data_IF_676043969542
#
_entry.id   IF_676043969542
#
_cell.length_a   1.000
_cell.length_b   1.000
_cell.length_c   1.000
_cell.angle_alpha   90.00
_cell.angle_beta   90.00
_cell.angle_gamma   90.00
#
_symmetry.space_group_name_H-M   'P 1'
#
loop_
_entity.id
_entity.type
_entity.pdbx_description
1 polymer ?
#
# COMPACT_ATOMS: atom_id res chain seq x y z
N UNK A 1 -11.08 17.44 11.57
CA UNK A 1 -11.49 16.48 9.54
C UNK A 1 -10.50 16.83 8.64
N UNK A 2 -9.78 16.00 7.72
CA UNK A 2 -9.37 16.44 6.90
C UNK A 2 -9.71 16.11 5.77
N UNK A 3 -9.59 16.52 4.45
CA UNK A 3 -9.87 16.20 3.06
C UNK A 3 -8.58 15.73 2.40
N UNK A 4 -9.24 14.72 1.75
CA UNK A 4 -7.97 13.92 0.43
C UNK A 4 -8.88 14.07 -0.81
N UNK A 5 -7.83 14.50 -1.43
CA UNK A 5 -8.35 14.12 -3.23
C UNK A 5 -6.65 13.55 -3.69
N UNK A 6 -7.31 12.38 -4.49
CA UNK A 6 -5.81 11.56 -5.32
C UNK A 6 -6.33 12.08 -6.85
N UNK A 7 -4.91 12.22 -7.69
CA UNK A 7 -5.19 11.61 -8.81
C UNK A 7 -4.50 10.63 -9.61
N UNK A 8 -4.31 10.17 -10.44
CA UNK A 8 -3.77 8.98 -11.11
C UNK A 8 -3.57 9.28 -12.30
N UNK A 9 -2.63 9.88 -12.74
CA UNK A 9 -2.00 10.06 -14.27
C UNK A 9 -0.79 9.35 -14.98
N UNK A 10 -1.63 9.12 -15.67
CA UNK A 10 -0.65 7.70 -17.12
C UNK A 10 -0.40 8.15 -18.42
N UNK A 11 0.87 8.84 -18.72
CA UNK A 11 1.27 9.36 -19.85
C UNK A 11 1.85 8.37 -20.70
N UNK A 12 1.29 8.13 -21.88
CA UNK A 12 1.80 7.52 -23.14
C UNK A 12 2.40 7.95 -23.65
N UNK A 13 4.37 7.59 -24.47
CA UNK A 13 4.32 8.67 -25.75
C UNK A 13 4.00 8.73 -26.83
N UNK A 14 3.65 9.35 -27.63
CA UNK A 14 2.95 9.51 -28.41
C UNK A 14 1.17 8.52 -28.72
N UNK A 15 0.67 8.66 -27.43
CA UNK A 15 -0.47 8.01 -27.00
C UNK A 15 -1.57 9.13 -26.19
N UNK A 16 -2.53 8.65 -25.66
CA UNK A 16 -3.06 8.86 -25.08
C UNK A 16 -2.94 9.53 -23.61
N UNK A 17 -3.32 10.80 -22.71
CA UNK A 17 -3.14 11.07 -21.57
C UNK A 17 -4.64 9.92 -20.62
N UNK A 18 -4.37 9.51 -20.03
CA UNK A 18 -5.36 8.96 -18.65
C UNK A 18 -5.00 9.28 -17.47
N UNK A 19 -6.39 9.97 -16.87
CA UNK A 19 -6.01 10.23 -15.66
C UNK A 19 -7.44 9.80 -15.11
N UNK A 20 -7.07 9.10 -13.78
CA UNK A 20 -8.29 9.15 -12.69
C UNK A 20 -8.18 9.80 -11.11
N UNK A 21 -9.04 10.01 -11.26
CA UNK A 21 -9.18 10.91 -9.78
C UNK A 21 -10.55 11.40 -8.54
N UNK A 22 -10.40 11.45 -7.47
CA UNK A 22 -11.17 11.27 -6.68
C UNK A 22 -11.65 12.78 -5.96
N UNK A 23 -13.01 12.56 -6.09
CA UNK A 23 -13.95 14.05 -5.43
C UNK A 23 -13.02 14.02 -3.91
N UNK A 24 -13.26 15.14 -3.46
CA UNK A 24 -12.48 15.47 -1.68
C UNK A 24 -13.77 14.44 -0.95
N UNK A 25 -12.38 13.61 -0.44
CA UNK A 25 -13.04 12.25 0.20
C UNK A 25 -12.76 12.78 2.40
N UNK A 26 -13.50 12.39 3.12
CA UNK A 26 -13.26 12.93 4.36
C UNK A 26 -12.51 11.92 5.10
N UNK A 27 -11.15 12.05 5.46
CA UNK A 27 -10.36 11.12 6.10
C UNK A 27 -9.75 11.64 7.43
N UNK A 28 -10.01 10.65 8.60
CA UNK A 28 -9.45 11.00 9.55
C UNK A 28 -8.20 10.70 10.19
N UNK A 29 -7.49 9.72 9.38
CA UNK A 29 -5.94 9.68 9.78
C UNK A 29 -5.37 9.09 8.48
N UNK A 30 -3.92 9.74 8.52
CA UNK A 30 -3.10 9.77 7.31
C UNK A 30 -2.00 9.05 8.05
N UNK A 31 -1.31 8.11 7.71
CA UNK A 31 0.20 7.77 7.87
C UNK A 31 1.37 7.36 6.66
N UNK A 32 2.30 7.77 6.95
CA UNK A 32 3.10 7.36 5.98
C UNK A 32 4.53 6.91 6.82
N UNK A 33 4.92 5.61 6.24
CA UNK A 33 5.74 5.11 6.69
C UNK A 33 6.74 4.64 6.10
N UNK A 34 8.13 4.60 6.25
CA UNK A 34 9.03 4.66 5.31
C UNK A 34 9.86 3.47 6.10
N UNK A 35 10.25 2.35 5.57
CA UNK A 35 11.47 1.21 5.92
C UNK A 35 12.21 0.77 4.91
N UNK A 36 13.19 0.41 5.82
CA UNK A 36 14.60 -0.19 4.63
C UNK A 36 14.18 -1.81 5.16
N UNK A 37 14.40 -1.99 4.05
CA UNK A 37 14.56 -3.41 4.02
C UNK A 37 16.03 -4.06 3.54
N UNK A 38 16.85 -4.56 4.89
CA UNK A 38 17.88 -5.47 3.85
C UNK A 38 17.60 -6.62 3.30
N UNK A 39 18.48 -6.71 2.72
CA UNK A 39 19.02 -8.18 1.60
C UNK A 39 18.12 -9.29 2.59
N UNK A 40 17.42 -10.28 2.39
CA UNK A 40 17.20 -11.26 3.14
C UNK A 40 16.12 -11.06 4.34
N UNK A 41 15.47 -9.55 4.65
CA UNK A 41 14.59 -9.65 5.31
C UNK A 41 13.35 -9.86 5.18
N UNK A 42 12.67 -10.74 5.56
CA UNK A 42 11.17 -11.35 5.67
C UNK A 42 10.42 -10.93 6.66
N UNK A 43 8.94 -10.75 6.27
CA UNK A 43 7.91 -10.32 6.72
C UNK A 43 7.98 -9.66 7.84
N UNK A 44 8.73 -8.57 7.20
CA UNK A 44 9.33 -6.90 8.16
C UNK A 44 7.56 -6.57 8.34
N UNK A 45 7.26 -6.66 9.30
CA UNK A 45 6.00 -5.96 9.68
C UNK A 45 5.47 -4.43 9.67
N UNK A 46 4.21 -3.78 9.04
CA UNK A 46 4.24 -2.34 9.29
C UNK A 46 2.77 -2.09 9.57
N UNK A 47 2.52 -1.64 10.52
CA UNK A 47 1.07 -1.59 11.02
C UNK A 47 0.44 -0.47 10.22
N UNK A 48 -0.59 -0.59 9.83
CA UNK A 48 -1.68 0.18 8.89
C UNK A 48 -3.00 0.74 10.11
N UNK A 49 -2.66 0.61 11.51
CA UNK A 49 -3.56 0.49 12.49
C UNK A 49 -4.33 -0.28 12.39
N UNK A 50 -5.24 -0.70 13.15
CA UNK A 50 -6.96 -1.91 13.16
C UNK A 50 -7.96 -0.67 12.59
N UNK A 51 -8.60 -1.39 11.96
CA UNK A 51 -9.94 -0.73 11.61
C UNK A 51 -10.44 -1.69 10.41
N UNK A 52 -11.93 -1.58 9.72
CA UNK A 52 -12.39 -2.53 8.86
C UNK A 52 -11.81 -2.13 7.45
N UNK A 53 -11.68 -2.99 6.79
CA UNK A 53 -10.85 -2.57 5.61
C UNK A 53 -11.78 -1.61 4.19
N UNK A 54 -13.28 -1.38 5.11
CA UNK A 54 -13.83 -0.76 4.17
C UNK A 54 -13.73 0.84 4.86
N UNK A 55 -12.99 0.85 5.74
CA UNK A 55 -12.41 2.21 6.80
C UNK A 55 -11.42 2.78 5.72
N UNK A 56 -10.45 2.27 4.83
CA UNK A 56 -9.18 2.13 3.99
C UNK A 56 -9.98 3.25 2.68
N UNK A 57 -9.28 4.34 2.71
CA UNK A 57 -9.53 5.15 1.81
C UNK A 57 -8.64 5.28 0.34
N UNK A 58 -7.23 4.68 0.69
CA UNK A 58 -6.16 5.10 -0.33
C UNK A 58 -5.07 4.18 0.39
N UNK A 59 -4.73 3.14 0.18
CA UNK A 59 -2.97 2.63 0.16
C UNK A 59 -1.97 3.10 -1.37
N UNK A 60 -0.89 3.62 -1.09
CA UNK A 60 0.02 3.75 -1.98
C UNK A 60 1.02 3.07 -1.23
N UNK A 61 1.92 1.92 -1.89
CA UNK A 61 3.03 1.54 -1.83
C UNK A 61 3.92 1.75 -2.49
N UNK A 62 5.20 2.49 -2.63
CA UNK A 62 6.43 2.77 -3.53
C UNK A 62 7.51 2.31 -3.32
N UNK A 63 8.50 1.66 -4.02
CA UNK A 63 9.59 0.88 -3.57
C UNK A 63 11.03 2.51 -4.26
N UNK A 64 11.77 2.50 -3.89
CA UNK A 64 13.30 2.55 -4.58
C UNK A 64 13.29 1.43 -5.61
N UNK A 65 13.11 0.01 -5.66
CA UNK A 65 13.62 -0.93 -6.61
C UNK A 65 12.14 -1.64 -6.40
N UNK A 66 12.28 -2.14 -7.81
CA UNK A 66 11.35 -3.14 -8.26
C UNK A 66 11.71 -4.14 -9.05
N UNK A 67 11.06 -5.52 -8.76
CA UNK A 67 11.44 -7.11 -8.24
C UNK A 67 10.58 -7.93 -8.06
N UNK A 68 11.18 -9.29 -8.78
CA UNK A 68 10.44 -10.36 -8.32
C UNK A 68 10.53 -10.77 -7.16
N UNK A 69 12.01 -10.88 -6.65
CA UNK A 69 12.45 -10.47 -5.25
C UNK A 69 11.71 -9.96 -4.39
N UNK A 70 10.91 -8.85 -4.40
CA UNK A 70 10.45 -8.10 -3.07
C UNK A 70 8.82 -7.95 -3.23
N UNK A 71 8.56 -9.25 -2.08
CA UNK A 71 7.05 -9.42 -2.21
C UNK A 71 6.48 -8.02 -1.07
N UNK A 72 4.82 -8.25 -0.92
CA UNK A 72 4.17 -7.91 0.13
C UNK A 72 2.78 -8.48 0.06
N UNK A 73 2.46 -9.13 1.84
CA UNK A 73 1.77 -9.60 1.87
C UNK A 73 0.31 -8.52 2.82
N UNK A 74 -1.01 -8.73 2.64
CA UNK A 74 -1.82 -8.04 3.92
C UNK A 74 -2.04 -9.39 4.63
N UNK A 75 -2.29 -8.60 5.86
CA UNK A 75 -2.19 -9.33 7.50
C UNK A 75 -3.65 -8.39 8.51
N UNK A 76 -4.14 -9.10 8.64
CA UNK A 76 -5.39 -9.32 9.33
C UNK A 76 -5.17 -9.09 11.13
N UNK A 77 -3.60 -9.97 11.48
CA UNK A 77 -2.93 -10.39 12.71
C UNK A 77 -3.36 -11.66 12.71
N UNK A 78 -3.72 -12.20 12.00
CA UNK A 78 -3.87 -13.75 12.50
C UNK A 78 -3.75 -14.66 10.82
N UNK A 79 -4.72 -14.03 10.10
CA UNK A 79 -4.42 -14.86 8.55
C UNK A 79 -4.01 -13.55 7.67
N UNK A 80 -2.50 -14.06 7.08
CA UNK A 80 -1.86 -13.12 6.08
C UNK A 80 -2.73 -13.36 4.40
N UNK A 81 -2.43 -12.52 3.23
CA UNK A 81 -2.92 -12.69 2.10
C UNK A 81 -2.23 -13.31 0.84
N UNK A 82 -2.48 -13.85 0.16
CA UNK A 82 -1.26 -14.48 -1.00
C UNK A 82 -0.44 -13.14 -1.04
N UNK A 83 1.62 -13.58 -1.27
CA UNK A 83 2.58 -12.50 -1.19
C UNK A 83 2.08 -12.07 -2.64
N UNK A 84 2.08 -10.38 -2.78
CA UNK A 84 2.17 -9.52 -4.19
C UNK A 84 3.18 -9.34 -4.59
N UNK A 85 4.06 -9.58 -5.82
CA UNK A 85 5.35 -8.65 -6.49
C UNK A 85 5.18 -7.58 -6.00
N UNK A 86 6.01 -6.62 -5.76
CA UNK A 86 6.23 -5.57 -5.61
C UNK A 86 7.12 -5.33 -6.82
N UNK A 87 6.54 -5.53 -8.41
CA UNK A 87 6.67 -5.29 -9.55
C UNK A 87 6.74 -3.81 -10.10
N UNK A 88 5.93 -3.02 -9.38
CA UNK A 88 5.79 -1.60 -9.62
C UNK A 88 4.95 -0.76 -8.36
N UNK A 89 4.88 0.50 -8.61
CA UNK A 89 3.40 0.79 -7.14
C UNK A 89 2.69 0.25 -7.29
N UNK A 90 2.18 0.07 -6.34
CA UNK A 90 0.53 -0.29 -6.18
C UNK A 90 -0.08 1.18 -5.39
N UNK A 91 -1.32 1.03 -6.11
CA UNK A 91 -2.30 2.29 -5.61
C UNK A 91 -3.78 1.37 -5.73
N UNK A 92 -4.04 1.42 -4.25
CA UNK A 92 -4.92 0.84 -3.40
C UNK A 92 -5.96 1.88 -3.45
N UNK A 93 -7.18 1.73 -3.77
CA UNK A 93 -8.14 2.82 -3.64
C UNK A 93 -9.43 2.28 -3.01
N UNK A 94 -10.74 3.29 -2.62
CA UNK A 94 -11.77 2.71 -1.64
C UNK A 94 -12.65 1.22 -2.67
N UNK A 95 -12.61 0.29 -2.38
CA UNK A 95 -13.09 -0.99 -2.51
C UNK A 95 -12.13 -2.29 -3.16
N UNK A 96 -11.08 -1.27 -3.30
CA UNK A 96 -9.43 -2.08 -4.18
C UNK A 96 -8.62 -3.27 -2.96
N UNK A 97 -8.81 -2.58 -1.78
CA UNK A 97 -8.91 -3.26 -0.52
C UNK A 97 -8.91 -4.75 -0.42
N UNK A 98 -10.69 -4.82 -1.12
CA UNK A 98 -11.02 -5.71 -0.58
C UNK A 98 -10.68 -6.99 -1.69
N UNK A 99 -9.46 -6.44 -2.91
CA UNK A 99 -8.79 -7.22 -3.22
C UNK A 99 -7.69 -8.14 -2.70
N UNK A 100 -7.44 -7.95 -1.59
CA UNK A 100 -6.50 -8.36 -0.55
C UNK A 100 -6.82 -9.84 0.24
N UNK A 101 -7.95 -9.81 0.18
CA UNK A 101 -8.31 -11.18 0.47
C UNK A 101 -8.41 -11.52 2.24
N UNK A 102 -7.98 -10.34 2.66
CA UNK A 102 -7.91 -9.91 4.23
C UNK A 102 -8.05 -8.86 4.69
N UNK A 103 -9.00 -8.58 5.54
CA UNK A 103 -9.03 -6.97 6.24
C UNK A 103 -8.08 -6.63 6.73
N UNK A 104 -6.68 -5.70 5.91
CA UNK A 104 -5.53 -5.54 6.25
C UNK A 104 -5.60 -4.50 7.55
N UNK A 105 -4.92 -5.26 8.62
CA UNK A 105 -4.18 -4.32 9.81
C UNK A 105 -2.81 -3.85 9.97
N UNK A 106 -2.58 -5.32 8.91
CA UNK A 106 -1.04 -4.85 8.86
C UNK A 106 -0.13 -5.34 7.69
N UNK A 107 1.12 -4.68 7.00
CA UNK A 107 1.44 -4.94 5.78
C UNK A 107 2.76 -5.87 6.03
N UNK A 108 3.13 -7.11 5.31
CA UNK A 108 3.91 -8.11 5.50
C UNK A 108 5.03 -7.60 4.34
N UNK A 109 6.87 -7.01 4.61
CA UNK A 109 6.98 -6.68 3.30
C UNK A 109 8.55 -7.85 3.38
N UNK A 110 8.44 -8.01 2.02
CA UNK A 110 10.18 -8.87 2.25
C UNK A 110 10.76 -8.40 1.00
N UNK A 111 12.46 -8.80 1.30
CA UNK A 111 13.26 -8.34 0.55
C UNK A 111 14.05 -9.99 0.40
N UNK A 112 13.94 -10.71 -0.89
CA UNK A 112 14.22 -11.96 -1.23
C UNK A 112 15.76 -11.62 -1.89
N UNK A 113 16.13 -10.52 -1.88
CA UNK A 113 17.43 -10.25 -2.81
C UNK A 113 19.02 -10.68 -1.89
N UNK A 114 19.95 -10.90 -2.25
CA UNK A 114 21.10 -11.88 -2.19
C UNK A 114 21.93 -10.38 -1.01
N UNK A 115 22.17 -9.39 -1.94
CA UNK A 115 22.73 -8.38 -1.51
C UNK A 115 22.24 -6.72 -1.78
N UNK A 116 21.02 -6.61 -2.19
CA UNK A 116 20.72 -5.38 -2.04
C UNK A 116 19.74 -4.93 -1.11
N UNK A 117 19.91 -3.85 -0.14
CA UNK A 117 18.57 -2.97 0.30
C UNK A 117 18.01 -2.13 -0.47
N UNK A 118 16.95 -2.13 -0.16
CA UNK A 118 15.82 -1.56 -0.41
C UNK A 118 15.25 -0.52 0.46
N UNK A 119 14.46 0.40 -0.06
CA UNK A 119 13.29 1.73 0.82
C UNK A 119 11.93 1.63 0.03
N UNK A 120 10.92 1.08 1.17
CA UNK A 120 9.57 1.24 1.01
C UNK A 120 9.07 2.14 1.68
N UNK A 121 8.29 3.12 0.49
CA UNK A 121 7.23 3.89 2.03
C UNK A 121 5.71 3.68 1.52
N UNK A 122 5.03 3.17 2.74
CA UNK A 122 3.71 3.47 2.58
C UNK A 122 3.10 4.43 2.77
N UNK A 123 1.93 4.74 2.21
CA UNK A 123 1.16 5.70 2.67
C UNK A 123 -0.51 5.39 2.82
N UNK A 124 -0.85 5.70 3.76
CA UNK A 124 -2.29 5.59 4.05
C UNK A 124 -3.32 6.49 4.15
N UNK A 125 -4.51 6.76 3.70
CA UNK A 125 -5.39 7.14 4.58
C UNK A 125 -6.42 6.57 4.62
N UNK A 126 -7.35 7.00 5.91
CA UNK A 126 -8.68 5.97 6.43
C UNK A 126 -9.41 7.38 7.32
N UNK A 127 -10.52 6.53 7.33
CA UNK A 127 -11.55 6.65 8.19
C UNK A 127 -11.32 5.92 9.57
N UNK A 128 -10.94 6.76 10.54
CA UNK A 128 -11.06 6.44 11.73
C UNK A 128 -11.95 6.21 13.19
N UNK A 129 -12.95 6.44 12.33
CA UNK A 129 -14.01 6.86 13.48
C UNK A 129 -14.22 5.69 14.16
N UNK A 130 -14.13 5.57 15.68
CA UNK A 130 -14.56 5.05 16.18
C UNK A 130 -15.40 3.59 16.09
N UNK A 131 -15.71 2.61 15.47
CA UNK A 131 -16.80 1.61 15.49
C UNK A 131 -17.13 0.51 17.08
#
# INVERSE_FOLDING_TARGET
MAEMSWTVSIQISGGPNLSASSAPQSVEATDRVAVTLAAGDSDRVIELQPGAASAIRLILIKSSRYGAEFTAKASDGVTDSEPVTLDGPQVLTAGTAALLGVAPQQLKLSNASADQDIEIEVFVARDATPS
#
